data_IF_786938908863
#
_entry.id   IF_786938908863
#
_cell.length_a   1.000
_cell.length_b   1.000
_cell.length_c   1.000
_cell.angle_alpha   90.00
_cell.angle_beta   90.00
_cell.angle_gamma   90.00
#
_symmetry.space_group_name_H-M   'P 1'
#
loop_
_entity.id
_entity.type
_entity.pdbx_description
1 polymer ?
#
# COMPACT_ATOMS: atom_id res chain seq x y z
N UNK A 1 16.71 17.46 6.68
CA UNK A 1 17.50 17.78 5.24
C UNK A 1 16.28 18.21 4.54
N UNK A 2 16.59 19.40 3.76
CA UNK A 2 16.06 19.80 2.59
C UNK A 2 15.01 18.81 1.36
N UNK A 3 14.43 19.53 0.67
CA UNK A 3 13.88 18.83 -0.06
C UNK A 3 14.66 18.73 -1.31
N UNK A 4 15.97 19.54 -1.71
CA UNK A 4 16.52 19.12 -2.97
C UNK A 4 17.62 18.41 -2.53
N UNK A 5 18.07 18.00 -1.10
CA UNK A 5 18.96 17.23 -0.92
C UNK A 5 18.35 15.74 -0.93
N UNK A 6 17.01 15.79 -0.31
CA UNK A 6 16.34 14.53 -0.47
C UNK A 6 16.42 13.72 -2.18
N UNK A 7 15.65 14.88 -2.65
CA UNK A 7 15.67 14.37 -4.34
C UNK A 7 16.99 13.63 -5.19
N UNK A 8 18.00 14.58 -4.25
CA UNK A 8 19.77 14.31 -4.82
C UNK A 8 19.85 12.82 -3.92
N UNK A 9 19.27 11.98 -3.04
CA UNK A 9 19.59 11.04 -2.42
C UNK A 9 18.38 10.01 -3.16
N UNK A 10 17.54 10.40 -3.70
CA UNK A 10 16.32 9.88 -4.12
C UNK A 10 17.18 9.38 -5.49
N UNK A 11 17.71 9.76 -6.31
CA UNK A 11 18.67 9.88 -7.51
C UNK A 11 19.40 8.89 -7.36
N UNK A 12 20.75 9.18 -6.49
CA UNK A 12 21.83 8.57 -6.10
C UNK A 12 21.53 6.78 -5.55
N UNK A 13 20.15 6.60 -4.79
CA UNK A 13 19.48 5.41 -5.36
C UNK A 13 18.84 4.95 -6.24
N UNK A 14 18.93 5.44 -7.30
CA UNK A 14 17.46 4.79 -8.69
C UNK A 14 16.34 4.87 -8.39
N UNK A 15 15.64 5.60 -7.03
CA UNK A 15 14.28 5.98 -6.76
C UNK A 15 13.34 6.40 -8.36
N UNK A 16 12.18 6.32 -8.58
CA UNK A 16 11.62 6.98 -9.39
C UNK A 16 11.14 7.61 -8.34
N UNK A 17 10.82 9.13 -9.06
CA UNK A 17 10.07 10.10 -7.61
C UNK A 17 9.70 11.26 -8.75
N UNK A 18 8.31 11.71 -8.49
CA UNK A 18 7.37 12.82 -9.48
C UNK A 18 7.33 14.06 -8.29
N UNK A 19 7.85 15.43 -8.65
CA UNK A 19 7.73 16.61 -7.79
C UNK A 19 6.74 17.78 -8.31
N UNK A 20 5.91 17.49 -7.24
CA UNK A 20 4.79 18.70 -7.27
C UNK A 20 4.37 19.48 -6.17
N UNK A 21 4.14 20.83 -6.21
CA UNK A 21 3.80 21.41 -4.98
C UNK A 21 4.56 21.10 -3.83
N UNK A 22 5.66 21.43 -3.90
CA UNK A 22 6.52 20.67 -2.28
C UNK A 22 6.34 18.89 -1.65
N UNK A 23 5.27 18.55 -2.69
CA UNK A 23 5.29 17.31 -2.41
C UNK A 23 5.84 15.93 -3.35
N UNK A 24 7.04 15.12 -2.82
CA UNK A 24 7.47 14.36 -3.25
C UNK A 24 6.93 13.00 -3.37
N UNK A 25 6.67 12.54 -4.68
CA UNK A 25 5.78 11.52 -4.36
C UNK A 25 6.83 10.29 -5.26
N UNK A 26 7.16 9.42 -4.51
CA UNK A 26 8.33 8.31 -4.83
C UNK A 26 7.07 7.12 -5.11
N UNK A 27 7.32 6.28 -6.43
CA UNK A 27 6.56 5.52 -7.33
C UNK A 27 7.73 4.04 -6.92
N UNK A 28 6.91 3.09 -6.48
CA UNK A 28 7.73 1.37 -5.77
C UNK A 28 7.18 0.55 -6.96
N UNK A 29 7.32 -0.66 -6.75
CA UNK A 29 6.91 -1.66 -7.27
C UNK A 29 5.58 -2.15 -6.68
N UNK A 30 4.56 -2.83 -7.67
CA UNK A 30 3.46 -3.05 -7.85
C UNK A 30 2.64 -2.06 -7.44
N UNK A 31 2.80 -1.04 -7.85
CA UNK A 31 1.76 0.32 -7.68
C UNK A 31 1.41 1.29 -5.72
N UNK A 32 3.05 0.57 -5.54
CA UNK A 32 3.20 1.60 -3.87
C UNK A 32 3.72 2.69 -4.14
N UNK A 33 2.97 4.05 -3.58
CA UNK A 33 3.32 5.19 -3.77
C UNK A 33 3.80 5.59 -2.47
N UNK A 34 4.50 6.38 -2.09
CA UNK A 34 4.95 7.32 -0.83
C UNK A 34 5.55 8.53 -1.11
N UNK A 35 3.92 9.82 -0.43
CA UNK A 35 4.44 11.05 -0.85
C UNK A 35 5.18 11.34 0.54
N UNK A 36 6.13 12.44 0.30
CA UNK A 36 6.77 13.21 1.27
C UNK A 36 6.59 14.82 1.36
N UNK A 37 5.89 14.81 2.27
CA UNK A 37 5.22 16.56 1.87
C UNK A 37 6.39 17.41 2.76
N UNK A 38 6.72 18.53 1.80
CA UNK A 38 7.88 19.71 2.51
C UNK A 38 6.97 20.59 2.91
N UNK A 39 5.41 21.06 2.57
CA UNK A 39 5.21 21.82 2.87
C UNK A 39 4.59 22.45 4.45
N UNK A 40 4.74 21.42 5.37
CA UNK A 40 4.67 21.85 6.83
C UNK A 40 6.55 22.37 7.31
N UNK A 41 6.05 23.89 7.70
CA UNK A 41 7.15 24.53 8.03
C UNK A 41 7.74 23.60 9.71
N UNK A 42 7.52 22.89 9.91
CA UNK A 42 7.97 22.78 11.39
C UNK A 42 7.81 20.68 11.53
N UNK A 43 7.21 19.54 10.39
CA UNK A 43 7.28 18.61 10.01
C UNK A 43 6.89 17.99 8.86
N UNK A 44 8.01 17.48 8.37
CA UNK A 44 7.73 17.02 7.17
C UNK A 44 6.84 15.54 7.42
N UNK A 45 6.15 15.31 6.81
CA UNK A 45 4.86 14.50 6.62
C UNK A 45 5.04 13.57 5.31
N UNK A 46 5.29 12.09 6.18
CA UNK A 46 5.07 11.27 5.13
C UNK A 46 3.65 10.14 5.35
N UNK A 47 3.18 9.99 3.85
CA UNK A 47 1.87 9.04 3.61
C UNK A 47 2.27 8.39 2.70
N UNK A 48 1.98 6.92 2.95
CA UNK A 48 1.27 5.76 1.57
C UNK A 48 0.31 5.85 1.29
N UNK A 49 0.27 5.31 -0.15
CA UNK A 49 -0.88 4.81 -0.74
C UNK A 49 0.07 4.45 -1.50
N UNK A 50 -1.35 2.88 -2.22
CA UNK A 50 -1.95 2.31 -2.95
C UNK A 50 -2.07 2.92 -4.35
N UNK A 51 -1.94 2.91 -5.90
CA UNK A 51 -2.13 3.86 -6.61
C UNK A 51 -3.16 2.65 -7.52
N UNK A 52 -3.74 2.72 -8.88
CA UNK A 52 -3.74 1.61 -9.63
C UNK A 52 -3.66 0.48 -10.33
N UNK A 53 -3.95 -0.63 -10.60
CA UNK A 53 -2.94 -1.43 -10.64
C UNK A 53 -2.36 -2.28 -9.70
N UNK A 54 -2.56 -2.30 -8.40
CA UNK A 54 -2.40 -2.85 -7.23
C UNK A 54 -2.84 -3.89 -6.97
N UNK A 55 -2.49 -5.10 -5.95
CA UNK A 55 -2.81 -6.46 -6.03
C UNK A 55 -4.40 -6.71 -5.32
N UNK A 56 -4.40 -5.29 -4.34
CA UNK A 56 -5.41 -5.88 -3.40
C UNK A 56 -6.89 -5.23 -3.99
N UNK A 57 -6.80 -3.83 -4.35
CA UNK A 57 -8.03 -2.90 -5.27
C UNK A 57 -8.21 -3.33 -6.54
N UNK A 58 -6.91 -3.94 -7.13
CA UNK A 58 -6.94 -2.96 -8.64
C UNK A 58 -7.26 -1.74 -9.31
N UNK A 59 -8.25 -1.66 -9.28
CA UNK A 59 -8.36 -0.21 -9.96
C UNK A 59 -8.81 0.80 -8.72
N UNK A 60 -8.72 1.02 -7.37
CA UNK A 60 -9.53 2.08 -6.64
C UNK A 60 -7.99 2.22 -6.28
N UNK A 61 -7.25 3.44 -5.98
CA UNK A 61 -6.27 4.01 -5.51
C UNK A 61 -6.73 4.16 -3.68
N UNK A 62 -6.11 3.73 -2.95
CA UNK A 62 -6.16 3.41 -1.28
C UNK A 62 -5.29 3.73 -0.51
N UNK A 63 -5.34 4.75 0.32
CA UNK A 63 -4.35 4.97 1.34
C UNK A 63 -3.64 3.25 2.20
N UNK A 64 -2.66 2.53 2.85
CA UNK A 64 -2.51 1.88 3.54
C UNK A 64 -2.86 1.68 4.72
N UNK A 65 -3.14 2.86 5.46
CA UNK A 65 -3.97 3.05 6.55
C UNK A 65 -5.14 2.55 6.57
N UNK A 66 -6.54 2.18 5.38
CA UNK A 66 -7.37 1.94 5.51
C UNK A 66 -7.57 0.35 4.40
N UNK A 67 -6.23 -0.08 4.43
CA UNK A 67 -6.19 -1.32 3.90
C UNK A 67 -6.88 -2.33 4.45
N UNK A 68 -6.45 -2.37 5.54
CA UNK A 68 -7.26 -3.23 6.69
C UNK A 68 -9.13 -3.32 6.84
N UNK A 69 -9.60 -1.90 6.60
CA UNK A 69 -10.94 -2.15 6.56
C UNK A 69 -11.34 -2.58 5.39
N UNK A 70 -10.92 -2.35 4.22
CA UNK A 70 -11.59 -3.03 3.32
C UNK A 70 -11.11 -4.58 3.13
N UNK A 71 -9.93 -5.26 3.48
CA UNK A 71 -9.66 -6.50 3.35
C UNK A 71 -10.95 -7.15 4.29
N UNK A 72 -11.23 -6.43 5.72
CA UNK A 72 -12.30 -7.01 6.35
C UNK A 72 -13.59 -7.09 5.86
N UNK A 73 -14.22 -6.35 4.84
CA UNK A 73 -15.34 -5.86 4.31
C UNK A 73 -14.86 -6.94 2.46
N UNK A 74 -14.16 -7.12 2.10
CA UNK A 74 -14.04 -8.16 1.28
C UNK A 74 -14.12 -9.40 1.48
N UNK A 75 -13.60 -9.97 3.04
CA UNK A 75 -13.71 -10.92 3.71
C UNK A 75 -15.05 -11.52 4.03
N UNK A 76 -15.94 -10.36 4.72
CA UNK A 76 -17.31 -10.62 5.08
C UNK A 76 -17.42 -10.84 3.69
N UNK A 77 -18.09 -9.86 2.63
CA UNK A 77 -18.42 -10.25 1.51
C UNK A 77 -18.25 -11.41 0.86
N UNK A 78 -17.41 -12.61 0.61
CA UNK A 78 -16.36 -13.56 0.16
C UNK A 78 -17.74 -14.79 1.28
N UNK A 79 -17.37 -14.20 2.75
CA UNK A 79 -17.70 -15.40 3.89
C UNK A 79 -19.15 -15.50 3.60
N UNK A 80 -20.01 -14.42 3.30
CA UNK A 80 -21.50 -14.26 3.25
C UNK A 80 -21.93 -14.97 1.83
N UNK A 81 -21.35 -14.75 0.45
CA UNK A 81 -21.22 -15.86 -0.76
C UNK A 81 -21.08 -16.72 -0.35
N UNK A 82 -20.20 -17.39 0.27
CA UNK A 82 -20.06 -18.98 0.65
C UNK A 82 -20.94 -19.55 1.41
N UNK A 83 -21.28 -18.96 2.25
CA UNK A 83 -22.52 -19.59 2.91
C UNK A 83 -23.79 -19.76 2.45
N UNK A 84 -24.22 -18.45 1.31
CA UNK A 84 -25.28 -18.81 0.27
C UNK A 84 -25.14 -20.22 -0.55
N UNK A 85 -24.09 -19.98 -1.32
CA UNK A 85 -23.59 -20.93 -2.17
C UNK A 85 -23.47 -21.89 -1.89
N UNK A 86 -22.97 -22.25 -0.36
CA UNK A 86 -22.65 -24.15 0.05
C UNK A 86 -24.29 -24.68 0.23
N UNK A 87 -25.26 -24.22 0.41
CA UNK A 87 -26.28 -24.10 0.11
C UNK A 87 -26.97 -25.47 -0.85
N UNK A 88 -26.45 -24.55 -1.91
CA UNK A 88 -27.48 -25.08 -3.44
C UNK A 88 -26.24 -25.88 -4.28
N UNK A 89 -25.00 -25.68 -3.73
CA UNK A 89 -23.78 -26.29 -4.64
C UNK A 89 -22.50 -27.29 -4.26
N UNK A 90 -21.74 -28.04 -4.34
CA UNK A 90 -21.00 -28.83 -3.58
C UNK A 90 -19.74 -27.90 -2.83
N UNK A 91 -19.90 -27.90 -1.41
CA UNK A 91 -19.24 -27.01 -0.97
C UNK A 91 -17.62 -27.20 -0.84
N UNK A 92 -17.03 -28.05 -1.35
CA UNK A 92 -15.49 -28.34 -1.88
C UNK A 92 -15.06 -26.99 -2.58
N UNK A 93 -15.37 -26.85 -3.79
CA UNK A 93 -14.82 -26.34 -4.57
C UNK A 93 -14.89 -24.79 -4.02
N UNK A 94 -15.88 -24.26 -3.36
CA UNK A 94 -15.91 -23.01 -2.95
C UNK A 94 -15.60 -23.08 -2.06
N UNK A 95 -15.31 -23.77 -0.83
CA UNK A 95 -14.07 -23.24 0.20
C UNK A 95 -12.93 -23.68 -0.06
N UNK A 96 -11.92 -24.19 -1.50
CA UNK A 96 -10.97 -23.87 -1.86
C UNK A 96 -11.07 -22.70 -2.38
N UNK A 97 -11.95 -21.95 -3.18
CA UNK A 97 -11.88 -20.52 -3.70
C UNK A 97 -11.72 -19.79 -2.51
N UNK A 98 -12.62 -19.26 -1.34
CA UNK A 98 -12.53 -18.76 -0.19
C UNK A 98 -11.21 -19.05 0.25
N UNK A 99 -10.61 -20.06 0.74
CA UNK A 99 -9.01 -20.27 1.11
C UNK A 99 -8.33 -19.31 0.26
N UNK A 100 -8.21 -19.79 -1.09
CA UNK A 100 -7.35 -18.73 -2.13
C UNK A 100 -7.27 -16.98 -1.91
N UNK A 101 -8.63 -16.91 -2.23
CA UNK A 101 -9.14 -15.58 -1.74
C UNK A 101 -8.48 -14.61 -0.62
N UNK A 102 -8.78 -15.57 0.70
CA UNK A 102 -8.16 -14.92 1.94
C UNK A 102 -6.63 -14.50 1.88
N UNK A 103 -6.01 -16.17 1.55
CA UNK A 103 -4.56 -15.99 1.62
C UNK A 103 -3.86 -15.31 0.51
N UNK A 104 -5.03 -14.67 -0.66
CA UNK A 104 -4.10 -13.26 -1.61
C UNK A 104 -4.38 -12.29 -0.67
N UNK A 105 -5.18 -12.06 -0.04
CA UNK A 105 -5.33 -11.14 0.37
C UNK A 105 -4.88 -10.30 1.81
N UNK A 106 -4.76 -11.88 2.20
CA UNK A 106 -3.73 -11.45 3.33
C UNK A 106 -1.48 -11.17 3.20
N UNK A 107 -1.51 -12.07 2.21
CA UNK A 107 -0.40 -12.16 1.85
C UNK A 107 0.27 -10.61 1.09
N UNK A 108 -0.49 -10.16 0.61
CA UNK A 108 -0.92 -8.98 0.01
C UNK A 108 -1.11 -7.53 0.83
N UNK A 109 -1.62 -7.76 1.68
CA UNK A 109 -1.81 -7.10 2.95
C UNK A 109 -0.36 -7.02 3.58
N UNK A 110 0.17 -8.23 4.18
CA UNK A 110 1.22 -8.18 4.71
C UNK A 110 2.70 -7.25 3.78
N UNK A 111 2.77 -8.01 2.53
CA UNK A 111 3.50 -7.41 2.01
C UNK A 111 4.13 -5.46 1.86
N UNK A 112 2.53 -5.10 1.37
CA UNK A 112 2.27 -3.84 1.47
C UNK A 112 2.56 -2.90 2.41
N UNK A 113 2.36 -3.34 3.46
CA UNK A 113 2.29 -2.93 5.49
C UNK A 113 3.61 -2.94 5.34
N UNK A 114 4.65 -4.03 5.61
CA UNK A 114 5.78 -4.47 5.51
C UNK A 114 6.89 -3.54 5.05
N UNK A 115 6.60 -3.17 3.63
CA UNK A 115 7.56 -2.76 1.91
C UNK A 115 7.16 -1.09 2.27
N UNK A 116 6.27 -0.49 2.90
CA UNK A 116 5.57 0.71 3.26
C UNK A 116 6.25 1.45 4.35
N UNK A 117 6.29 0.26 5.49
CA UNK A 117 7.00 0.84 6.71
C UNK A 117 8.69 0.79 6.47
N UNK A 118 9.07 -0.31 5.67
CA UNK A 118 10.55 -0.11 5.71
C UNK A 118 11.02 0.88 4.90
N UNK A 119 10.13 1.48 3.99
CA UNK A 119 10.56 2.76 3.48
C UNK A 119 10.52 3.68 3.85
N UNK A 120 9.52 4.02 4.48
CA UNK A 120 8.99 4.96 5.37
C UNK A 120 10.06 5.61 6.80
N UNK A 121 10.64 4.41 7.10
CA UNK A 121 11.93 4.14 8.22
C UNK A 121 13.07 4.62 7.24
N UNK A 122 13.69 3.78 6.28
CA UNK A 122 14.39 4.54 5.93
C UNK A 122 14.55 6.24 5.64
N UNK A 123 13.26 6.46 4.71
CA UNK A 123 13.22 8.00 4.15
C UNK A 123 13.10 8.82 5.60
N UNK A 124 12.63 8.61 6.67
CA UNK A 124 12.87 9.20 8.30
C UNK A 124 14.13 9.37 8.48
N UNK A 125 15.09 8.01 8.62
CA UNK A 125 16.46 8.41 8.62
C UNK A 125 17.23 9.45 7.88
N UNK A 126 16.98 9.21 6.66
CA UNK A 126 17.60 10.50 5.86
C UNK A 126 17.11 12.08 6.22
N UNK A 127 15.73 11.85 6.28
CA UNK A 127 14.91 13.47 6.67
C UNK A 127 15.78 13.63 7.98
N UNK A 128 16.02 12.98 8.64
CA UNK A 128 16.57 13.55 10.13
C UNK A 128 18.67 13.86 9.99
N UNK A 129 18.62 13.23 9.13
CA UNK A 129 20.36 13.11 9.22
C UNK A 129 21.05 12.18 9.64
N UNK A 130 20.35 11.24 10.60
CA UNK A 130 21.34 10.64 11.32
C UNK A 130 21.45 8.98 10.42
#
# INVERSE_FOLDING_TARGET
MDKESFKKQLKKYNFSFVDFNNIVTIRLEHSLEVDVDFNLFEKILISDRLNKGNFLTGIFPIKIKHIAVYNILILLTAAIIFIYESRHFNSFPLLMSYILVTGWVLLWNSYYNTKSESIKSTFMVWLEGK
#
